data_IF_092145958091
#
_entry.id   IF_092145958091
#
_cell.length_a   1.000
_cell.length_b   1.000
_cell.length_c   1.000
_cell.angle_alpha   90.00
_cell.angle_beta   90.00
_cell.angle_gamma   90.00
#
_symmetry.space_group_name_H-M   'P 1'
#
loop_
_entity.id
_entity.type
_entity.pdbx_description
1 polymer ?
#
# COMPACT_ATOMS: atom_id res chain seq x y z
N UNK A 1 -51.53 -51.19 -9.95
CA UNK A 1 -52.10 -49.67 -10.41
C UNK A 1 -51.68 -48.57 -9.45
N UNK A 2 -51.37 -47.28 -9.73
CA UNK A 2 -51.85 -45.97 -9.59
C UNK A 2 -52.97 -45.40 -9.09
N UNK A 3 -53.15 -44.02 -8.53
CA UNK A 3 -52.39 -42.85 -7.95
C UNK A 3 -53.66 -42.89 -6.31
N UNK A 4 -53.59 -41.86 -6.09
CA UNK A 4 -53.08 -40.93 -5.23
C UNK A 4 -53.74 -39.87 -3.99
N UNK A 5 -53.28 -38.56 -3.64
CA UNK A 5 -53.55 -37.85 -3.07
C UNK A 5 -53.98 -37.67 -1.44
N UNK A 6 -54.09 -36.35 -0.78
CA UNK A 6 -53.40 -35.24 -1.07
C UNK A 6 -53.22 -33.97 0.84
N UNK A 7 -52.81 -33.06 0.29
CA UNK A 7 -53.70 -31.76 1.15
C UNK A 7 -52.65 -32.20 2.78
N UNK A 8 -52.11 -31.37 3.89
CA UNK A 8 -52.22 -30.15 4.13
C UNK A 8 -51.45 -29.54 4.71
N UNK A 9 -50.81 -28.36 5.27
CA UNK A 9 -50.59 -28.30 6.44
C UNK A 9 -49.93 -28.26 7.81
N UNK A 10 -48.76 -27.27 8.68
CA UNK A 10 -48.18 -26.43 8.04
C UNK A 10 -47.68 -26.08 9.51
N UNK A 11 -46.67 -24.62 8.99
CA UNK A 11 -45.96 -23.80 10.26
C UNK A 11 -45.84 -24.21 11.70
N UNK A 12 -44.49 -24.01 11.98
CA UNK A 12 -43.94 -22.41 12.33
C UNK A 12 -42.42 -22.85 12.61
N UNK A 13 -41.73 -21.81 11.41
CA UNK A 13 -40.28 -21.28 11.71
C UNK A 13 -41.00 -20.06 11.93
N UNK A 14 -40.15 -19.23 12.65
CA UNK A 14 -39.89 -18.03 13.22
C UNK A 14 -38.33 -17.81 12.58
N UNK A 15 -38.16 -17.29 11.57
CA UNK A 15 -38.06 -15.79 11.15
C UNK A 15 -37.85 -14.96 12.32
N UNK A 16 -37.05 -13.78 12.53
CA UNK A 16 -36.29 -12.56 11.66
C UNK A 16 -35.39 -12.52 12.80
N UNK A 17 -34.07 -11.75 12.18
CA UNK A 17 -33.60 -11.54 11.25
C UNK A 17 -32.17 -11.10 11.13
N UNK A 18 -31.00 -10.99 10.48
CA UNK A 18 -30.13 -10.04 10.01
C UNK A 18 -29.57 -9.86 8.64
N UNK A 19 -29.76 -8.78 8.23
CA UNK A 19 -29.29 -8.09 6.67
C UNK A 19 -27.58 -8.48 7.06
N UNK A 20 -27.11 -8.52 6.39
CA UNK A 20 -27.12 -8.32 4.73
C UNK A 20 -26.24 -7.23 3.72
N UNK A 21 -25.09 -7.30 4.12
CA UNK A 21 -23.69 -6.72 3.16
C UNK A 21 -23.78 -7.12 2.28
N UNK A 22 -23.92 -6.70 0.59
CA UNK A 22 -23.89 -7.25 -0.31
C UNK A 22 -22.64 -6.73 -0.93
N UNK A 23 -21.61 -5.94 0.09
CA UNK A 23 -19.76 -5.47 -0.69
C UNK A 23 -18.91 -6.29 -0.29
N UNK A 24 -18.73 -7.51 0.49
CA UNK A 24 -17.98 -8.39 0.94
C UNK A 24 -17.49 -9.48 -0.23
N UNK A 25 -17.71 -8.90 -1.66
CA UNK A 25 -17.96 -10.42 -2.82
C UNK A 25 -17.28 -9.37 -4.01
N UNK A 26 -16.41 -9.70 -4.31
CA UNK A 26 -15.73 -9.75 -5.26
C UNK A 26 -13.73 -10.10 -5.22
N UNK A 27 -13.41 -10.96 -3.93
CA UNK A 27 -11.98 -10.99 -3.86
C UNK A 27 -11.72 -12.15 -3.70
N UNK A 28 -12.12 -13.80 -3.81
CA UNK A 28 -11.94 -14.79 -3.03
C UNK A 28 -11.64 -15.70 -4.06
N UNK A 29 -10.79 -15.23 -5.06
CA UNK A 29 -10.09 -16.16 -6.27
C UNK A 29 -8.57 -16.04 -5.98
N UNK A 30 -7.96 -15.23 -5.12
CA UNK A 30 -6.39 -14.91 -5.21
C UNK A 30 -5.91 -16.03 -3.77
N UNK A 31 -7.19 -16.38 -2.96
CA UNK A 31 -6.29 -16.54 -1.30
C UNK A 31 -5.57 -17.70 -1.02
N UNK A 32 -5.72 -18.36 -1.56
CA UNK A 32 -4.85 -19.63 -0.93
C UNK A 32 -3.34 -19.04 -0.51
N UNK A 33 -2.16 -18.32 -1.67
CA UNK A 33 -1.44 -18.33 -1.34
C UNK A 33 -1.24 -17.26 -0.60
N UNK A 34 -1.77 -15.68 -0.95
CA UNK A 34 -1.85 -14.51 -0.02
C UNK A 34 -2.64 -14.38 1.40
N UNK A 35 -3.48 -15.60 2.00
CA UNK A 35 -4.15 -15.20 3.28
C UNK A 35 -2.69 -15.04 4.55
N UNK A 36 -1.66 -15.92 4.24
CA UNK A 36 -0.92 -15.36 5.68
C UNK A 36 -0.40 -14.34 5.69
N UNK A 37 -0.04 -13.49 4.26
CA UNK A 37 0.31 -12.35 4.00
C UNK A 37 -0.47 -10.80 4.25
N UNK A 38 -1.65 -11.59 3.88
CA UNK A 38 -2.65 -10.53 4.29
C UNK A 38 -3.19 -10.57 5.77
N UNK A 39 -3.63 -11.72 6.15
CA UNK A 39 -3.37 -11.86 7.59
C UNK A 39 -2.39 -10.74 8.60
N UNK A 40 -0.74 -11.00 7.93
CA UNK A 40 0.02 -10.42 8.59
C UNK A 40 0.09 -8.56 8.51
N UNK A 41 -0.67 -8.11 7.22
CA UNK A 41 -0.83 -6.49 6.60
C UNK A 41 -1.59 -6.51 7.02
N UNK A 42 -2.75 -7.03 7.59
CA UNK A 42 -4.13 -6.48 8.42
C UNK A 42 -3.64 -6.03 10.02
N UNK A 43 -2.97 -7.18 10.24
CA UNK A 43 -2.98 -6.93 11.85
C UNK A 43 -1.76 -5.66 12.37
N UNK A 44 -0.57 -5.66 11.30
CA UNK A 44 0.21 -4.54 11.01
C UNK A 44 -0.84 -2.87 10.80
N UNK A 45 -1.76 -3.02 9.67
CA UNK A 45 -2.10 -2.13 9.75
C UNK A 45 -2.88 -1.70 10.88
N UNK A 46 -3.71 -2.60 11.46
CA UNK A 46 -4.23 -1.97 12.98
C UNK A 46 -3.51 -1.66 13.62
N UNK A 47 -2.29 -2.18 14.20
CA UNK A 47 -1.35 -1.46 14.92
C UNK A 47 -0.73 -0.08 14.55
N UNK A 48 -0.58 0.49 13.36
CA UNK A 48 -0.32 1.27 12.73
C UNK A 48 -1.76 2.35 12.92
N UNK A 49 -2.31 1.88 12.95
CA UNK A 49 -3.93 3.25 13.43
C UNK A 49 -3.65 4.29 14.51
N UNK A 50 -3.16 3.45 15.38
CA UNK A 50 -2.79 3.81 16.89
C UNK A 50 -1.28 4.90 16.85
N UNK A 51 -0.41 4.47 16.15
CA UNK A 51 1.04 4.76 16.31
C UNK A 51 1.21 5.74 15.02
N UNK A 52 0.46 5.50 13.69
CA UNK A 52 0.56 6.19 12.54
C UNK A 52 1.70 5.78 12.09
N UNK A 53 2.30 4.63 12.05
CA UNK A 53 3.53 4.37 11.31
C UNK A 53 3.16 2.96 11.31
N UNK A 54 3.36 2.67 9.54
CA UNK A 54 2.63 1.65 8.83
C UNK A 54 4.28 0.77 8.95
N UNK A 55 4.77 -0.56 9.49
CA UNK A 55 5.18 -1.60 9.18
C UNK A 55 4.78 -2.85 8.08
N UNK A 56 4.81 -2.67 7.06
CA UNK A 56 4.67 -3.64 5.94
C UNK A 56 6.04 -4.03 5.39
N UNK A 57 7.30 -4.72 6.78
CA UNK A 57 8.90 -4.83 6.06
C UNK A 57 8.32 -6.44 6.33
N UNK A 58 9.40 -7.00 5.12
CA UNK A 58 9.61 -8.13 4.95
C UNK A 58 8.19 -9.56 4.90
N UNK A 59 7.03 -8.83 3.94
CA UNK A 59 5.97 -9.53 4.01
C UNK A 59 5.80 -9.99 2.37
N UNK A 60 6.87 -9.97 1.88
CA UNK A 60 6.72 -10.76 0.40
C UNK A 60 5.65 -10.38 -0.43
N UNK A 61 5.80 -9.04 -0.42
CA UNK A 61 4.72 -8.26 -1.08
C UNK A 61 5.15 -7.59 -2.76
N UNK A 62 4.17 -8.50 -3.91
CA UNK A 62 4.52 -8.09 -5.32
C UNK A 62 4.07 -6.58 -5.57
N UNK A 63 3.07 -6.31 -4.45
CA UNK A 63 1.86 -5.02 -4.48
C UNK A 63 1.79 -4.35 -3.20
N UNK A 64 1.19 -3.66 -2.77
CA UNK A 64 0.63 -3.15 -2.20
C UNK A 64 -1.03 -3.21 -2.07
N UNK A 65 -1.57 -4.39 -1.45
CA UNK A 65 -2.74 -4.86 -1.44
C UNK A 65 -3.80 -4.16 -0.98
N UNK A 66 -4.80 -4.07 -1.62
CA UNK A 66 -6.07 -3.44 -1.59
C UNK A 66 -6.49 -2.90 -0.30
N UNK A 67 -6.28 -4.22 0.47
CA UNK A 67 -7.19 -3.81 1.85
C UNK A 67 -6.25 -3.11 2.73
N UNK A 68 -4.97 -2.47 2.17
CA UNK A 68 -4.19 -1.57 3.13
C UNK A 68 -5.05 -0.42 2.99
N UNK A 69 -5.68 0.24 1.72
CA UNK A 69 -6.27 1.34 1.60
C UNK A 69 -7.56 1.44 2.03
N UNK A 70 -8.09 0.15 2.42
CA UNK A 70 -9.70 0.17 3.36
C UNK A 70 -9.28 0.47 4.85
N UNK A 71 -8.53 -0.64 5.50
CA UNK A 71 -8.18 -0.56 6.75
C UNK A 71 -7.62 0.97 6.82
N UNK A 72 -6.49 1.78 6.17
CA UNK A 72 -5.80 2.92 6.14
C UNK A 72 -6.67 3.81 6.04
N UNK A 73 -7.52 3.80 5.63
CA UNK A 73 -8.97 4.84 5.15
C UNK A 73 -9.09 6.27 5.96
N UNK A 74 -9.28 5.72 7.50
CA UNK A 74 -9.22 6.91 8.41
C UNK A 74 -8.20 7.30 8.93
N UNK A 75 -7.27 6.63 8.77
CA UNK A 75 -6.18 6.78 9.44
C UNK A 75 -4.85 7.82 8.31
N UNK A 76 -4.26 8.94 9.44
CA UNK A 76 -3.14 9.54 8.22
C UNK A 76 -1.63 8.80 8.73
N UNK A 77 -1.28 8.43 7.84
CA UNK A 77 0.33 7.90 8.42
C UNK A 77 1.35 8.83 7.66
N UNK A 78 2.19 8.55 9.20
CA UNK A 78 3.49 9.47 9.09
C UNK A 78 4.56 8.91 8.72
N UNK A 79 5.21 7.62 8.97
CA UNK A 79 5.83 6.58 8.93
C UNK A 79 5.27 5.57 7.98
N UNK A 80 5.83 5.00 6.88
CA UNK A 80 5.29 3.78 6.29
C UNK A 80 7.05 3.05 5.59
N UNK A 81 6.95 1.54 6.20
CA UNK A 81 8.07 1.26 6.26
C UNK A 81 7.46 0.01 5.08
N UNK A 82 7.58 -0.34 3.83
CA UNK A 82 8.14 -1.26 3.07
C UNK A 82 8.83 -1.79 2.36
N UNK A 83 9.78 -2.07 3.20
CA UNK A 83 11.19 -2.85 3.04
C UNK A 83 11.24 -4.30 3.00
N UNK A 84 11.98 -4.99 2.02
CA UNK A 84 12.73 -6.15 2.28
C UNK A 84 11.41 -7.06 1.41
N UNK A 85 10.68 -6.18 0.93
CA UNK A 85 9.65 -6.75 -0.06
C UNK A 85 9.59 -7.23 -1.61
N UNK A 86 9.10 -7.85 -2.30
CA UNK A 86 9.23 -7.91 -3.71
C UNK A 86 8.21 -6.38 -4.68
N UNK A 87 8.17 -5.61 -4.10
CA UNK A 87 7.29 -4.96 -4.92
C UNK A 87 8.40 -3.99 -6.17
N UNK A 88 7.14 -4.42 -7.67
CA UNK A 88 7.61 -3.96 -8.85
C UNK A 88 7.61 -2.53 -9.00
N UNK A 89 6.20 -1.97 -8.64
CA UNK A 89 5.58 -0.81 -8.76
C UNK A 89 4.82 -0.44 -7.69
N UNK A 90 5.28 0.54 -7.38
CA UNK A 90 4.44 1.75 -6.23
C UNK A 90 2.76 2.49 -7.37
N UNK A 91 1.72 1.76 -6.42
CA UNK A 91 0.84 2.56 -7.42
C UNK A 91 0.32 4.11 -6.89
N UNK A 92 0.17 5.14 -8.08
CA UNK A 92 -0.37 5.98 -7.28
C UNK A 92 -0.97 6.70 -6.47
N UNK A 93 -2.07 5.55 -5.97
CA UNK A 93 -2.74 5.54 -5.30
C UNK A 93 -2.26 5.48 -3.85
N UNK A 94 -0.99 5.18 -3.63
CA UNK A 94 -0.59 5.35 -2.33
C UNK A 94 -0.34 6.79 -2.22
N UNK A 95 0.87 7.45 -2.63
CA UNK A 95 1.04 8.94 -2.76
C UNK A 95 -0.25 10.00 -2.69
N UNK A 96 -1.21 9.35 -2.80
CA UNK A 96 -2.61 10.11 -2.74
C UNK A 96 -3.67 10.02 -1.88
N UNK A 97 -3.29 8.74 -1.24
CA UNK A 97 -4.00 8.29 -0.10
C UNK A 97 -3.41 9.09 1.25
N UNK A 98 -1.63 8.74 0.93
CA UNK A 98 -1.05 8.98 2.64
C UNK A 98 -0.40 10.39 2.06
N UNK A 99 -0.25 11.24 1.55
CA UNK A 99 -0.15 12.66 1.61
C UNK A 99 0.86 13.35 2.75
N UNK A 100 0.47 12.11 3.61
CA UNK A 100 1.19 13.47 5.26
C UNK A 100 2.37 12.39 6.01
N UNK A 101 2.85 11.53 4.67
CA UNK A 101 3.85 10.63 5.19
C UNK A 101 5.18 11.47 4.80
N UNK A 102 6.01 11.66 6.21
CA UNK A 102 7.18 12.28 6.45
C UNK A 102 8.71 11.60 6.24
N UNK A 103 8.51 9.72 6.73
CA UNK A 103 9.18 9.42 6.28
C UNK A 103 8.51 7.78 5.59
N UNK A 104 9.38 7.79 4.04
CA UNK A 104 8.95 6.44 3.66
C UNK A 104 10.03 5.40 3.34
N UNK A 105 9.84 4.22 3.60
CA UNK A 105 11.00 3.17 3.45
C UNK A 105 10.69 2.17 2.53
N UNK A 106 11.42 2.70 1.04
CA UNK A 106 11.07 1.20 0.23
C UNK A 106 12.38 0.82 -0.23
N UNK A 107 13.34 0.68 0.85
CA UNK A 107 14.89 -0.54 0.67
C UNK A 107 14.06 -1.70 0.63
N UNK A 108 15.27 -2.45 -0.39
CA UNK A 108 15.18 -4.18 -0.28
C UNK A 108 13.91 -4.17 -1.37
N UNK A 109 13.90 -3.81 -2.60
CA UNK A 109 12.72 -3.86 -3.54
C UNK A 109 13.18 -4.23 -5.07
N UNK A 110 12.36 -4.42 -5.98
CA UNK A 110 12.63 -4.67 -7.02
C UNK A 110 11.87 -3.10 -8.03
N UNK A 111 11.42 -1.89 -7.36
CA UNK A 111 11.45 -1.06 -8.22
C UNK A 111 12.05 -0.38 -8.77
N UNK A 112 11.50 0.06 -10.40
CA UNK A 112 12.60 0.70 -11.22
C UNK A 112 12.12 2.15 -11.66
N UNK A 113 10.88 2.49 -10.70
CA UNK A 113 10.17 3.92 -11.40
C UNK A 113 9.15 4.13 -10.28
N UNK A 114 9.02 5.34 -9.84
CA UNK A 114 8.41 5.47 -8.40
C UNK A 114 7.31 6.58 -9.76
N UNK A 115 5.76 6.53 -9.66
CA UNK A 115 4.81 7.41 -9.74
C UNK A 115 4.76 9.04 -9.70
N UNK A 116 4.62 9.67 -10.76
CA UNK A 116 5.04 11.00 -10.60
C UNK A 116 3.78 11.68 -9.39
N UNK A 117 2.84 10.67 -9.06
CA UNK A 117 2.13 11.31 -8.11
C UNK A 117 2.41 10.88 -6.58
N UNK A 118 3.52 10.98 -6.24
CA UNK A 118 4.25 10.94 -5.07
C UNK A 118 4.61 12.71 -4.92
N UNK A 119 4.47 13.33 -5.95
CA UNK A 119 4.69 14.92 -6.13
C UNK A 119 3.92 15.25 -4.74
N UNK A 120 2.78 14.58 -4.77
CA UNK A 120 1.62 15.18 -3.86
C UNK A 120 2.08 15.04 -2.35
N UNK A 121 3.33 14.23 -2.00
CA UNK A 121 3.45 13.94 -0.80
C UNK A 121 4.88 15.63 -0.08
N UNK A 122 3.84 16.99 0.10
CA UNK A 122 4.13 17.61 0.41
C UNK A 122 5.42 18.13 1.55
N UNK A 123 5.18 16.66 2.82
CA UNK A 123 5.55 16.72 4.20
C UNK A 123 6.59 15.46 4.13
N UNK A 124 6.87 15.05 2.88
CA UNK A 124 7.78 13.82 2.82
C UNK A 124 9.65 14.22 3.44
N UNK A 125 9.84 13.94 4.36
CA UNK A 125 11.59 14.66 4.53
C UNK A 125 12.66 13.56 4.46
N UNK A 126 11.99 12.34 4.67
CA UNK A 126 12.85 11.15 4.09
C UNK A 126 12.42 10.09 3.09
N UNK A 127 13.30 9.60 2.11
CA UNK A 127 12.90 8.60 1.60
C UNK A 127 14.30 7.80 1.31
N UNK A 128 13.83 6.37 1.56
CA UNK A 128 14.76 5.55 1.67
C UNK A 128 14.40 4.17 0.38
N UNK A 129 15.04 4.42 -0.82
CA UNK A 129 15.12 3.97 -2.23
C UNK A 129 16.24 2.74 -2.46
N UNK A 130 17.02 2.77 -1.69
CA UNK A 130 18.25 1.81 -1.41
C UNK A 130 17.88 0.29 -2.32
N UNK A 131 18.94 -0.07 -2.55
CA UNK A 131 19.02 -1.98 -2.79
C UNK A 131 17.40 -2.23 -3.67
N UNK A 132 17.65 -1.07 -4.71
CA UNK A 132 16.12 -1.20 -6.05
C UNK A 132 16.80 -1.17 -7.34
N UNK A 133 16.04 -1.45 -8.28
CA UNK A 133 16.32 -1.37 -9.54
C UNK A 133 16.57 0.18 -10.46
N UNK A 134 16.68 1.14 -9.63
CA UNK A 134 16.50 2.86 -10.18
C UNK A 134 17.74 2.89 -11.16
N UNK A 135 17.46 3.06 -12.34
CA UNK A 135 18.29 3.30 -13.34
C UNK A 135 18.63 4.70 -13.78
N UNK A 136 17.61 5.81 -13.35
CA UNK A 136 18.17 7.39 -12.80
C UNK A 136 17.12 7.48 -11.91
N UNK A 137 17.77 8.75 -11.33
CA UNK A 137 17.66 9.14 -10.07
C UNK A 137 16.04 9.41 -10.30
N UNK A 138 14.90 9.77 -9.66
CA UNK A 138 13.86 10.09 -9.91
C UNK A 138 13.26 11.07 -10.08
N UNK A 139 12.87 11.93 -10.80
CA UNK A 139 12.77 13.55 -10.76
C UNK A 139 11.63 13.71 -9.41
N UNK A 140 11.13 12.83 -9.25
CA UNK A 140 9.78 13.13 -7.85
C UNK A 140 10.99 14.07 -6.30
N UNK A 141 12.02 13.51 -6.47
CA UNK A 141 12.57 13.46 -5.15
C UNK A 141 13.13 15.31 -5.46
N UNK A 142 13.10 15.54 -6.51
CA UNK A 142 13.57 17.43 -7.10
C UNK A 142 12.42 17.95 -6.57
N UNK A 143 10.90 17.27 -6.70
CA UNK A 143 9.55 18.07 -6.43
C UNK A 143 9.23 18.09 -4.90
N UNK A 144 9.43 16.96 -4.28
CA UNK A 144 9.10 17.03 -2.71
C UNK A 144 9.51 18.14 -1.71
N UNK A 145 9.08 19.30 -1.66
CA UNK A 145 9.72 20.46 -1.00
C UNK A 145 10.10 20.45 0.52
N UNK A 146 9.65 19.00 1.50
CA UNK A 146 10.50 19.30 2.68
C UNK A 146 11.50 17.53 2.71
N UNK A 147 11.74 17.37 1.50
CA UNK A 147 12.80 16.23 1.18
C UNK A 147 14.17 16.50 1.76
N UNK A 148 14.31 16.11 2.87
CA UNK A 148 16.09 16.50 3.34
C UNK A 148 16.71 15.22 3.29
N UNK A 149 16.33 13.96 3.53
CA UNK A 149 17.27 12.92 3.41
C UNK A 149 16.40 11.60 1.98
N UNK A 150 17.31 11.52 1.02
CA UNK A 150 17.29 10.73 0.27
C UNK A 150 18.41 9.38 -0.03
N UNK A 151 18.07 8.12 0.31
CA UNK A 151 18.54 7.19 0.50
C UNK A 151 18.76 6.47 -1.05
N UNK A 152 19.71 6.01 -1.58
CA UNK A 152 19.79 5.33 -3.04
C UNK A 152 21.04 4.83 -3.23
N UNK A 153 21.46 4.23 -2.30
CA UNK A 153 22.60 3.58 -2.76
C UNK A 153 22.14 1.90 -3.25
N UNK A 154 23.28 1.19 -3.23
CA UNK A 154 23.00 -0.14 -4.27
C UNK A 154 22.07 0.16 -5.41
N UNK A 155 21.54 0.94 -6.27
CA UNK A 155 20.54 1.00 -7.24
C UNK A 155 21.70 0.97 -8.42
N UNK A 156 20.62 0.84 -9.81
CA UNK A 156 21.96 0.93 -10.89
C UNK A 156 21.81 2.28 -11.50
N UNK A 157 22.44 3.28 -10.37
CA UNK A 157 21.38 4.72 -11.29
C UNK A 157 22.69 5.12 -11.80
N UNK A 158 22.84 5.36 -13.28
CA UNK A 158 23.85 5.94 -14.09
C UNK A 158 23.77 7.71 -14.53
N UNK A 159 21.97 8.10 -14.55
CA UNK A 159 21.85 8.95 -14.65
C UNK A 159 21.27 10.21 -13.89
N UNK A 160 21.55 11.06 -13.48
CA UNK A 160 21.03 12.00 -12.71
C UNK A 160 20.66 13.60 -13.11
N UNK A 161 19.70 13.85 -13.23
CA UNK A 161 18.94 15.41 -13.89
C UNK A 161 19.68 16.26 -12.81
N UNK A 162 20.93 16.50 -12.55
CA UNK A 162 21.55 17.64 -12.17
C UNK A 162 20.81 18.81 -11.95
N UNK A 163 20.29 19.75 -13.50
CA UNK A 163 19.54 20.66 -13.68
C UNK A 163 18.63 20.73 -12.59
N UNK A 164 17.35 19.46 -12.70
CA UNK A 164 16.25 19.63 -11.38
C UNK A 164 17.01 19.75 -9.98
N UNK A 165 18.23 18.99 -9.80
CA UNK A 165 18.71 18.49 -8.29
C UNK A 165 18.88 20.21 -7.72
N UNK A 166 20.02 20.34 -8.88
CA UNK A 166 20.17 22.33 -8.24
C UNK A 166 18.98 22.90 -8.33
N UNK A 167 17.91 22.49 -8.77
CA UNK A 167 16.66 23.82 -8.99
C UNK A 167 15.98 22.91 -6.97
N UNK A 168 15.94 22.07 -6.62
CA UNK A 168 15.84 21.47 -5.43
C UNK A 168 16.37 22.06 -4.73
N UNK A 169 15.57 23.29 -3.54
CA UNK A 169 16.01 23.07 -2.39
C UNK A 169 15.91 22.52 -1.35
N UNK A 170 15.03 21.80 -1.47
CA UNK A 170 14.85 20.84 0.06
C UNK A 170 16.14 19.47 0.01
N UNK A 171 16.81 18.77 -0.74
CA UNK A 171 17.80 17.88 -0.78
C UNK A 171 19.47 18.87 0.02
N UNK A 172 19.77 18.38 0.73
CA UNK A 172 20.95 18.83 1.25
C UNK A 172 21.91 17.67 0.72
N UNK A 173 23.03 18.02 -0.13
CA UNK A 173 23.96 17.09 -1.13
C UNK A 173 25.24 17.05 -0.16
#
# INVERSE_FOLDING_TARGET
MRPPADCDGGARLPAEAEEGDPRAAPMMICARLAGRAIIRVVGRCEEAQENSQLDLSECQLMQVPDAVYHLMRHTELKSCDLSGNVISKIPPKLAVKFSLITDLNLSNNQIAKLPDEMCTLACLERLDISHNTFVALPHITFQCPALHTLLAHHNQIIEVDVDRMARSRALEY
#
